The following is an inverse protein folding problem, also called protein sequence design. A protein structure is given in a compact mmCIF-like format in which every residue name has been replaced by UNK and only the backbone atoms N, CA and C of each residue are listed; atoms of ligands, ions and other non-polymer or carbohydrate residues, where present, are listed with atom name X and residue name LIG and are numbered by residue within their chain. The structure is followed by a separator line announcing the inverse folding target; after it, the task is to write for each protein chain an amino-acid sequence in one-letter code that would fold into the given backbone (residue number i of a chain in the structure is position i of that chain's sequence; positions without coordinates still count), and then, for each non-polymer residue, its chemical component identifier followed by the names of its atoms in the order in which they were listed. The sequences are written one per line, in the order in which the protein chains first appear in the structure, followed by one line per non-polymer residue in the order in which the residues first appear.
data_IF_884268737291
#
_entry.id   IF_884268737291
#
_cell.length_a   1.000
_cell.length_b   1.000
_cell.length_c   1.000
_cell.angle_alpha   90.00
_cell.angle_beta   90.00
_cell.angle_gamma   90.00
#
_symmetry.space_group_name_H-M   'P 1'
#
loop_
_entity.id
_entity.type
_entity.pdbx_description
1 polymer ?
#
# COMPACT_ATOMS: atom_id res chain seq x y z
N UNK A 1 -2.94 32.15 15.26
CA UNK A 1 -1.71 31.32 15.68
C UNK A 1 -3.00 30.40 15.45
N UNK A 2 -2.93 29.78 16.77
CA UNK A 2 -4.51 29.00 17.60
C UNK A 2 -5.42 28.38 16.36
N UNK A 3 -5.84 28.83 15.61
CA UNK A 3 -6.65 28.69 14.90
C UNK A 3 -5.81 27.74 13.60
N UNK A 4 -4.81 28.12 13.20
CA UNK A 4 -4.00 27.68 12.09
C UNK A 4 -3.23 26.21 12.98
N UNK A 5 -2.86 26.06 13.82
CA UNK A 5 -2.74 24.72 14.61
C UNK A 5 -3.47 23.98 14.71
N UNK A 6 -4.94 24.45 14.89
CA UNK A 6 -6.31 23.47 15.17
C UNK A 6 -6.17 22.93 13.69
N UNK A 7 -6.54 23.91 12.97
CA UNK A 7 -6.45 23.46 11.07
C UNK A 7 -5.80 22.80 10.76
N UNK A 8 -4.26 22.53 11.15
CA UNK A 8 -3.22 21.39 10.74
C UNK A 8 -3.71 20.53 11.41
N UNK A 9 -4.38 20.38 12.80
CA UNK A 9 -4.48 18.93 13.33
C UNK A 9 -5.62 18.28 12.28
N UNK A 10 -7.03 18.92 12.40
CA UNK A 10 -7.43 18.68 11.57
C UNK A 10 -7.86 18.05 10.42
N UNK A 11 -6.67 18.75 9.28
CA UNK A 11 -6.40 18.50 8.10
C UNK A 11 -5.66 16.96 7.40
N UNK A 12 -5.03 17.01 8.87
CA UNK A 12 -4.25 15.72 8.98
C UNK A 12 -5.03 14.46 9.23
N UNK A 13 -5.76 15.06 10.27
CA UNK A 13 -7.07 13.47 10.95
C UNK A 13 -8.14 13.62 10.08
N UNK A 14 -8.35 14.21 9.17
CA UNK A 14 -9.51 14.12 8.29
C UNK A 14 -8.79 13.41 6.86
N UNK A 15 -7.19 13.67 6.49
CA UNK A 15 -6.67 12.84 5.46
C UNK A 15 -6.75 11.17 5.76
N UNK A 16 -5.97 11.04 6.86
CA UNK A 16 -6.05 9.94 7.60
C UNK A 16 -7.05 9.09 7.94
N UNK A 17 -8.47 9.82 8.16
CA UNK A 17 -9.83 8.89 8.90
C UNK A 17 -10.61 8.89 7.05
N UNK A 18 -9.66 9.62 6.17
CA UNK A 18 -10.88 9.02 4.64
C UNK A 18 -10.29 7.47 4.20
N UNK A 19 -9.48 7.02 4.77
CA UNK A 19 -8.61 5.90 4.44
C UNK A 19 -9.20 4.89 5.47
N UNK A 20 -10.10 4.86 6.67
CA UNK A 20 -10.74 4.15 7.59
C UNK A 20 -11.97 3.56 7.20
N UNK A 21 -12.89 4.82 6.41
CA UNK A 21 -14.28 4.81 6.40
C UNK A 21 -14.50 4.15 5.14
N UNK A 22 -14.01 2.63 4.71
CA UNK A 22 -15.31 1.91 3.88
C UNK A 22 -15.55 1.90 2.24
N UNK A 23 -14.50 1.01 1.67
CA UNK A 23 -15.34 0.79 0.30
C UNK A 23 -14.52 0.72 -0.59
N UNK A 24 -13.51 1.77 -0.86
CA UNK A 24 -12.26 2.38 -1.59
C UNK A 24 -10.92 0.99 -1.55
N UNK A 25 -10.78 0.21 -2.72
CA UNK A 25 -9.79 -0.64 -2.65
C UNK A 25 -8.34 0.07 -1.92
N UNK A 26 -7.84 -0.40 -0.88
CA UNK A 26 -7.14 0.41 0.19
C UNK A 26 -6.13 0.90 -1.42
N UNK A 27 -6.24 3.00 -1.54
CA UNK A 27 -5.05 3.23 -2.87
C UNK A 27 -3.87 2.47 -3.52
N UNK A 28 -3.22 1.81 -2.02
CA UNK A 28 -2.10 1.29 -2.25
C UNK A 28 -2.28 -0.45 -3.23
N UNK A 29 -3.23 -0.62 -3.02
CA UNK A 29 -3.42 -2.48 -3.64
C UNK A 29 -3.76 -2.10 -5.20
N UNK A 30 -2.79 -1.37 -6.10
CA UNK A 30 -2.80 -1.54 -7.32
C UNK A 30 -3.03 -2.90 -7.95
N UNK A 31 -3.33 -3.43 -9.31
CA UNK A 31 -4.01 -4.21 -10.25
C UNK A 31 -2.71 -4.95 -10.22
N UNK A 32 -1.45 -4.29 -10.22
CA UNK A 32 -0.09 -5.19 -10.43
C UNK A 32 -0.06 -6.26 -9.42
N UNK A 33 -0.29 -5.34 -8.17
CA UNK A 33 -0.23 -6.11 -7.33
C UNK A 33 -1.11 -6.70 -6.75
N UNK A 34 -2.25 -6.68 -7.17
CA UNK A 34 -3.46 -8.13 -6.96
C UNK A 34 -2.91 -9.13 -8.15
N UNK A 35 -2.71 -8.79 -9.54
CA UNK A 35 -1.88 -10.08 -10.24
C UNK A 35 -0.78 -10.48 -9.89
N UNK A 36 0.17 -10.03 -8.82
CA UNK A 36 1.08 -10.81 -8.50
C UNK A 36 1.14 -11.44 -6.69
N UNK A 37 -0.07 -10.93 -6.30
CA UNK A 37 -1.04 -11.79 -4.81
C UNK A 37 -1.67 -12.83 -5.75
N UNK A 38 -2.07 -12.85 -6.93
CA UNK A 38 -2.61 -13.95 -7.64
C UNK A 38 -2.03 -15.19 -8.00
N UNK A 39 -0.49 -14.44 -8.92
CA UNK A 39 -0.06 -15.28 -9.32
C UNK A 39 1.04 -16.22 -7.86
N UNK A 40 0.77 -15.11 -6.57
CA UNK A 40 1.81 -16.07 -5.85
C UNK A 40 1.10 -17.43 -5.18
N UNK A 41 -0.25 -16.66 -5.15
CA UNK A 41 -1.31 -17.95 -4.30
C UNK A 41 -1.08 -19.14 -5.48
N UNK A 42 -1.49 -18.97 -6.74
CA UNK A 42 -1.05 -20.22 -7.77
C UNK A 42 0.35 -20.90 -7.53
N UNK A 43 1.37 -20.19 -7.08
CA UNK A 43 2.05 -20.79 -6.98
C UNK A 43 2.62 -21.69 -5.77
N UNK A 44 1.55 -20.90 -4.64
CA UNK A 44 1.48 -22.00 -3.30
C UNK A 44 0.87 -23.29 -3.59
N UNK A 45 -0.62 -23.24 -4.65
CA UNK A 45 -0.95 -24.63 -4.39
C UNK A 45 -0.58 -25.36 -5.10
N UNK A 46 0.44 -24.89 -6.25
CA UNK A 46 0.96 -25.94 -7.05
C UNK A 46 2.37 -26.47 -6.10
N UNK A 47 3.22 -25.55 -5.19
CA UNK A 47 3.89 -26.27 -4.28
C UNK A 47 3.68 -27.31 -3.61
N UNK A 48 2.14 -26.99 -2.75
CA UNK A 48 1.19 -27.84 -2.15
C UNK A 48 0.91 -29.35 -3.19
N UNK A 49 0.52 -28.98 -3.89
CA UNK A 49 0.16 -30.75 -5.00
C UNK A 49 1.48 -31.30 -5.76
N UNK A 50 2.50 -30.85 -5.11
CA UNK A 50 3.80 -31.53 -5.81
C UNK A 50 4.69 -31.74 -4.44
N UNK A 51 4.29 -31.26 -3.54
CA UNK A 51 5.23 -32.01 -2.04
C UNK A 51 5.47 -33.33 -2.11
N UNK A 52 6.73 -33.63 -1.82
CA UNK A 52 7.17 -35.18 -1.74
C UNK A 52 7.59 -35.83 -2.77
N UNK A 53 7.57 -34.75 -4.07
CA UNK A 53 7.51 -35.27 -5.13
C UNK A 53 8.97 -34.83 -5.91
N UNK A 54 10.02 -35.12 -7.13
CA UNK A 54 10.94 -34.94 -7.65
C UNK A 54 10.97 -33.11 -7.95
N UNK A 55 9.68 -32.73 -7.73
CA UNK A 55 9.12 -31.41 -8.40
C UNK A 55 9.14 -30.48 -7.61
N UNK A 56 8.91 -30.37 -6.28
CA UNK A 56 8.61 -29.97 -4.83
C UNK A 56 9.75 -28.72 -4.46
N UNK A 57 10.57 -28.73 -4.64
CA UNK A 57 11.70 -27.76 -4.92
C UNK A 57 11.69 -26.83 -6.16
N UNK A 58 11.47 -26.79 -7.58
CA UNK A 58 11.19 -25.99 -8.12
C UNK A 58 9.70 -24.94 -7.99
N UNK A 59 8.27 -26.08 -7.77
CA UNK A 59 7.87 -24.85 -6.95
C UNK A 59 7.42 -23.83 -5.97
N UNK A 60 8.18 -24.90 -4.67
CA UNK A 60 8.89 -24.09 -3.68
C UNK A 60 9.47 -22.89 -4.25
N UNK A 61 10.86 -22.87 -4.83
CA UNK A 61 11.39 -21.80 -5.09
C UNK A 61 10.50 -20.82 -5.98
N UNK A 62 9.62 -21.03 -7.08
CA UNK A 62 9.10 -20.15 -7.49
C UNK A 62 7.99 -19.50 -6.40
N UNK A 63 7.21 -19.83 -5.71
CA UNK A 63 6.52 -19.66 -4.72
C UNK A 63 7.59 -18.52 -3.79
N UNK A 64 8.56 -18.66 -3.33
CA UNK A 64 9.43 -18.02 -2.37
C UNK A 64 9.60 -16.50 -3.24
N UNK A 65 9.76 -16.72 -4.38
CA UNK A 65 10.23 -15.79 -5.38
C UNK A 65 9.16 -14.41 -5.62
N UNK A 66 7.62 -15.09 -5.73
CA UNK A 66 6.58 -14.29 -6.07
C UNK A 66 5.95 -13.98 -4.46
N UNK A 67 6.40 -14.38 -3.74
CA UNK A 67 6.18 -13.97 -2.00
C UNK A 67 7.19 -12.50 -1.92
N UNK A 68 8.44 -12.57 -2.19
CA UNK A 68 9.42 -11.95 -1.71
C UNK A 68 8.63 -10.81 -2.86
N UNK A 69 8.67 -10.99 -3.74
CA UNK A 69 8.56 -9.78 -4.98
C UNK A 69 6.92 -9.01 -4.67
N UNK A 70 5.84 -9.88 -4.55
CA UNK A 70 4.41 -9.15 -3.80
C UNK A 70 5.21 -8.33 -2.48
N UNK A 71 5.50 -8.72 -1.21
CA UNK A 71 6.23 -8.19 -0.61
C UNK A 71 7.05 -6.79 -1.18
N UNK A 72 7.82 -6.88 -1.48
CA UNK A 72 8.26 -5.83 -2.17
C UNK A 72 7.80 -4.55 -2.57
N UNK A 73 6.84 -4.95 -3.53
CA UNK A 73 6.32 -4.29 -4.12
C UNK A 73 4.85 -3.71 -3.42
N UNK A 74 4.57 -4.75 -2.03
CA UNK A 74 3.17 -3.83 -1.87
C UNK A 74 4.01 -2.58 -0.53
N UNK A 75 5.42 -3.04 -0.22
CA UNK A 75 6.07 -2.22 0.51
C UNK A 75 6.50 -0.68 0.11
N UNK A 76 6.90 -1.13 -1.30
CA UNK A 76 7.36 0.05 -2.65
C UNK A 76 6.05 1.38 -2.30
N UNK A 77 5.07 0.48 -2.72
CA UNK A 77 3.69 1.38 -2.82
C UNK A 77 2.94 1.98 -1.99
N UNK A 78 3.31 1.25 -0.45
CA UNK A 78 2.54 1.90 1.06
C UNK A 78 3.87 3.02 1.04
N UNK A 79 5.22 3.41 0.74
CA UNK A 79 5.96 4.47 0.88
C UNK A 79 5.55 5.07 -0.09
N UNK A 80 5.19 4.94 -1.49
CA UNK A 80 4.97 6.27 -2.50
C UNK A 80 3.21 6.58 -1.73
N UNK A 81 2.35 5.92 -1.11
CA UNK A 81 0.98 6.32 -1.15
C UNK A 81 1.34 7.22 -0.21
N UNK A 82 1.91 6.90 1.16
CA UNK A 82 1.91 7.63 2.32
C UNK A 82 2.78 9.04 2.33
N UNK A 83 4.18 9.02 1.12
CA UNK A 83 4.20 10.48 0.55
C UNK A 83 3.42 11.19 -0.13
N UNK A 84 2.63 10.66 -1.20
CA UNK A 84 1.70 11.18 -1.68
C UNK A 84 0.49 12.16 -0.68
N UNK A 85 -0.03 11.51 0.10
CA UNK A 85 -0.69 11.48 1.70
C UNK A 85 -0.27 12.95 2.05
N UNK A 86 1.16 12.75 2.55
CA UNK A 86 1.97 13.76 3.16
C UNK A 86 2.11 15.13 2.22
N UNK A 87 2.08 15.20 0.84
CA UNK A 87 1.84 16.33 0.13
C UNK A 87 0.70 16.83 0.26
N UNK A 88 -0.34 15.91 0.34
CA UNK A 88 -1.69 16.67 0.11
C UNK A 88 -2.16 17.15 1.23
N UNK A 89 -1.56 16.92 2.48
CA UNK A 89 -1.71 17.45 3.67
C UNK A 89 -0.96 18.65 3.93
N UNK A 90 0.58 18.69 2.90
CA UNK A 90 1.69 19.97 2.63
C UNK A 90 0.66 21.51 2.38
N UNK A 91 -0.29 20.60 1.10
CA UNK A 91 -0.73 21.51 -0.10
C UNK A 91 -2.17 22.14 0.17
N UNK A 92 -2.63 21.50 1.00
CA UNK A 92 -3.95 21.75 1.93
C UNK A 92 -3.78 22.83 3.42
N UNK A 93 -2.25 22.52 3.88
CA UNK A 93 -1.94 23.77 4.40
C UNK A 93 -1.80 24.87 4.11
N UNK A 94 -0.91 24.96 2.99
CA UNK A 94 -0.27 26.17 2.17
C UNK A 94 -1.66 26.77 1.66
N UNK A 95 -2.61 26.22 1.37
CA UNK A 95 -3.51 26.63 1.16
C UNK A 95 -4.24 27.76 2.01
N UNK A 96 -4.18 27.19 3.28
CA UNK A 96 -4.78 28.16 4.08
C UNK A 96 -3.93 29.01 5.22
N UNK A 97 -3.13 28.68 4.42
CA UNK A 97 -1.91 29.74 5.69
C UNK A 97 -1.66 31.04 4.77
N UNK A 98 -2.45 31.89 5.82
CA UNK A 98 -2.48 33.35 5.78
C UNK A 98 -1.25 34.24 5.60
N UNK A 99 -0.02 33.60 5.45
CA UNK A 99 1.35 34.27 4.64
C UNK A 99 1.35 33.99 3.88
N UNK A 100 0.91 33.07 3.14
CA UNK A 100 1.02 32.63 1.54
C UNK A 100 -0.33 33.14 1.16
N UNK A 101 -1.24 33.39 1.48
CA UNK A 101 -2.84 33.98 1.00
C UNK A 101 -2.31 35.50 0.22
#
# INVERSE_FOLDING_TARGET
YNSFVDYVHQASGAAFQQDGNGGKQKEWLTDEILDLVDKKAKAFLDWQNFRGTTLESKYKKSYHLLRNLAKKKIEARQVEYWDELSIEVENAIKQHDPATA
#
